data_IF_072523474991
#
_entry.id   IF_072523474991
#
_cell.length_a   1.000
_cell.length_b   1.000
_cell.length_c   1.000
_cell.angle_alpha   90.00
_cell.angle_beta   90.00
_cell.angle_gamma   90.00
#
_symmetry.space_group_name_H-M   'P 1'
#
loop_
_entity.id
_entity.type
_entity.pdbx_description
1 polymer ?
#
# COMPACT_ATOMS: atom_id res chain seq x y z
N UNK A 1 51.52 -20.61 71.03
CA UNK A 1 53.06 -21.21 70.24
C UNK A 1 52.99 -21.93 69.72
N UNK A 2 52.47 -22.33 68.25
CA UNK A 2 52.64 -21.90 66.85
C UNK A 2 51.65 -22.86 65.98
N UNK A 3 50.72 -21.61 65.62
CA UNK A 3 50.78 -21.74 64.15
C UNK A 3 50.63 -23.28 63.29
N UNK A 4 49.95 -23.42 62.10
CA UNK A 4 50.16 -23.66 60.76
C UNK A 4 48.52 -24.98 60.45
N UNK A 5 48.18 -24.57 59.95
CA UNK A 5 46.91 -25.25 59.46
C UNK A 5 46.84 -25.16 57.72
N UNK A 6 47.16 -26.64 57.43
CA UNK A 6 47.29 -26.54 55.41
C UNK A 6 46.47 -27.26 55.08
N UNK A 7 45.88 -26.54 53.92
CA UNK A 7 44.80 -26.90 53.18
C UNK A 7 45.50 -27.58 51.79
N UNK A 8 45.12 -28.57 51.41
CA UNK A 8 45.69 -29.30 50.00
C UNK A 8 45.06 -28.20 48.73
N UNK A 9 45.57 -27.96 47.64
CA UNK A 9 45.46 -27.70 46.48
C UNK A 9 44.45 -28.14 45.58
N UNK A 10 43.39 -27.56 45.33
CA UNK A 10 42.29 -28.07 44.20
C UNK A 10 42.92 -27.40 42.80
N UNK A 11 43.05 -27.65 41.68
CA UNK A 11 43.29 -27.47 40.30
C UNK A 11 41.85 -27.05 39.83
N UNK A 12 41.82 -25.82 39.49
CA UNK A 12 40.86 -25.19 38.71
C UNK A 12 40.93 -24.46 37.08
N UNK A 13 40.09 -24.87 35.94
CA UNK A 13 40.80 -24.37 34.86
C UNK A 13 40.06 -22.99 34.77
N UNK A 14 41.13 -22.29 34.14
CA UNK A 14 40.61 -20.98 33.48
C UNK A 14 40.35 -21.11 32.90
N UNK A 15 39.00 -20.64 32.67
CA UNK A 15 38.47 -19.59 31.22
C UNK A 15 38.18 -18.20 31.24
N UNK A 16 38.55 -17.77 30.12
CA UNK A 16 38.36 -16.59 29.44
C UNK A 16 37.60 -16.30 29.07
N UNK A 17 36.60 -15.25 30.39
CA UNK A 17 35.64 -14.41 30.31
C UNK A 17 36.50 -13.17 29.36
N UNK A 18 35.90 -13.11 27.95
CA UNK A 18 35.83 -11.73 27.76
C UNK A 18 34.45 -10.79 27.37
N UNK A 19 34.32 -9.97 28.19
CA UNK A 19 33.20 -9.21 28.38
C UNK A 19 32.53 -8.38 27.59
N UNK A 20 31.19 -9.24 26.80
CA UNK A 20 30.50 -8.11 26.33
C UNK A 20 29.88 -7.12 27.06
N UNK A 21 30.13 -5.67 26.90
CA UNK A 21 28.80 -5.20 27.59
C UNK A 21 27.79 -4.76 26.51
N UNK A 22 26.53 -5.56 26.95
CA UNK A 22 25.37 -5.54 26.57
C UNK A 22 25.31 -3.60 26.98
N UNK A 23 25.01 -3.13 25.97
CA UNK A 23 24.37 -2.01 26.11
C UNK A 23 23.07 -1.86 25.99
N UNK A 24 22.15 -1.62 26.38
CA UNK A 24 20.69 -1.88 26.36
C UNK A 24 20.14 -1.18 25.29
N UNK A 25 19.75 -1.51 23.87
CA UNK A 25 19.08 -0.48 22.71
C UNK A 25 18.43 0.21 23.12
N UNK A 26 18.65 1.14 22.61
CA UNK A 26 17.92 2.43 23.02
C UNK A 26 16.44 2.09 21.80
N UNK A 27 15.55 2.54 22.09
CA UNK A 27 14.34 2.24 21.46
C UNK A 27 14.64 3.58 20.10
N UNK A 28 14.90 3.76 19.03
CA UNK A 28 14.82 5.16 18.28
C UNK A 28 13.56 5.71 18.07
N UNK A 29 13.76 6.73 19.29
CA UNK A 29 12.13 7.47 19.28
C UNK A 29 11.89 8.05 17.68
N UNK A 30 10.55 7.45 17.08
CA UNK A 30 10.08 8.21 15.71
C UNK A 30 10.27 9.88 16.63
N UNK A 31 10.80 10.50 15.20
CA UNK A 31 11.20 11.92 15.09
C UNK A 31 10.30 12.68 14.73
N UNK A 32 8.27 12.15 14.48
CA UNK A 32 7.57 12.76 13.91
C UNK A 32 6.63 13.17 15.36
N UNK A 33 6.66 15.21 14.97
CA UNK A 33 5.52 15.25 16.28
C UNK A 33 4.03 14.53 15.42
N UNK A 34 3.58 14.21 16.31
CA UNK A 34 2.33 13.44 16.48
C UNK A 34 1.44 14.50 15.59
N UNK A 35 0.78 14.66 13.88
CA UNK A 35 -0.06 15.13 13.51
C UNK A 35 -0.85 15.63 14.02
N UNK A 36 -1.10 16.65 14.82
CA UNK A 36 -2.77 17.00 15.26
C UNK A 36 -3.53 17.36 14.08
N UNK A 37 -4.27 16.51 13.69
CA UNK A 37 -5.43 16.61 12.29
C UNK A 37 -6.17 17.68 12.82
N UNK A 38 -6.29 19.29 12.37
CA UNK A 38 -7.54 20.16 11.91
C UNK A 38 -8.66 19.77 11.38
N UNK A 39 -9.70 18.77 11.56
CA UNK A 39 -10.82 18.53 10.76
C UNK A 39 -11.74 19.93 10.84
N UNK A 40 -11.98 20.08 9.70
CA UNK A 40 -13.30 20.95 9.17
C UNK A 40 -14.66 20.56 9.40
N UNK A 41 -14.80 21.04 10.66
CA UNK A 41 -16.12 21.15 11.10
C UNK A 41 -17.54 22.15 10.64
N UNK A 42 -16.89 22.63 9.59
CA UNK A 42 -18.26 23.49 8.49
C UNK A 42 -18.71 22.74 7.33
N UNK A 43 -17.85 21.72 6.98
CA UNK A 43 -18.27 20.81 5.89
C UNK A 43 -19.50 19.88 6.64
N UNK A 44 -20.41 18.72 6.31
CA UNK A 44 -21.13 17.78 6.32
C UNK A 44 -20.18 17.11 6.23
N UNK A 45 -19.87 15.76 7.18
CA UNK A 45 -19.32 15.11 7.54
C UNK A 45 -20.08 13.72 6.49
N UNK A 46 -18.71 12.49 6.65
CA UNK A 46 -19.59 11.25 5.48
C UNK A 46 -19.80 10.48 6.80
N UNK A 47 -20.36 9.25 6.58
CA UNK A 47 -20.26 7.90 7.58
C UNK A 47 -20.23 6.79 6.95
N UNK A 48 -19.00 6.02 6.46
CA UNK A 48 -18.94 5.07 6.14
C UNK A 48 -20.08 3.64 6.44
N UNK A 49 -20.29 3.76 7.88
CA UNK A 49 -20.80 2.35 8.44
C UNK A 49 -22.62 3.27 8.78
N UNK A 50 -22.74 4.42 8.14
CA UNK A 50 -24.49 4.86 8.29
C UNK A 50 -25.72 3.72 8.65
N UNK A 51 -25.29 2.73 7.68
CA UNK A 51 -26.81 1.86 7.52
C UNK A 51 -26.46 0.72 8.54
N UNK A 52 -25.36 0.48 9.34
CA UNK A 52 -25.46 -0.68 10.53
C UNK A 52 -26.14 -0.11 11.08
N UNK A 53 -26.33 -1.02 12.19
CA UNK A 53 -27.10 -0.96 13.98
C UNK A 53 -26.50 -0.70 14.79
N UNK A 54 -24.94 -0.69 14.76
CA UNK A 54 -23.98 -0.57 16.07
C UNK A 54 -23.46 0.69 16.04
N UNK A 55 -22.77 0.71 16.77
CA UNK A 55 -22.36 1.99 17.28
C UNK A 55 -20.86 2.62 16.16
N UNK A 56 -20.93 1.39 15.40
CA UNK A 56 -20.16 1.94 13.99
C UNK A 56 -20.82 3.18 13.15
N UNK A 57 -21.71 3.18 13.39
CA UNK A 57 -23.05 3.97 12.59
C UNK A 57 -22.64 5.28 13.00
N UNK A 58 -21.78 6.13 14.11
CA UNK A 58 -21.36 7.51 14.36
C UNK A 58 -20.04 7.33 13.94
N UNK A 59 -19.53 6.87 13.65
CA UNK A 59 -17.75 7.34 13.22
C UNK A 59 -18.34 8.34 11.93
N UNK A 60 -17.20 9.55 11.62
CA UNK A 60 -17.70 10.30 10.73
C UNK A 60 -15.93 10.54 10.18
N UNK A 61 -16.08 10.10 8.58
CA UNK A 61 -14.89 11.23 8.18
C UNK A 61 -15.26 12.45 7.50
N UNK A 62 -14.04 13.09 7.66
CA UNK A 62 -14.15 14.30 7.21
C UNK A 62 -13.13 15.15 6.88
N UNK A 63 -12.95 16.62 6.09
CA UNK A 63 -12.22 16.85 5.59
C UNK A 63 -11.06 17.76 6.70
N UNK A 64 -9.90 18.18 6.31
CA UNK A 64 -9.06 18.68 7.15
C UNK A 64 -9.27 20.33 6.60
N UNK A 65 -8.57 21.05 7.34
CA UNK A 65 -8.42 22.56 7.00
C UNK A 65 -7.45 22.95 5.96
N UNK A 66 -7.95 23.15 4.82
CA UNK A 66 -7.03 23.25 3.57
C UNK A 66 -5.71 24.03 4.36
N UNK A 67 -4.47 23.53 3.30
CA UNK A 67 -3.19 23.92 4.17
C UNK A 67 -2.40 23.32 5.20
N UNK A 68 -3.67 22.11 5.45
CA UNK A 68 -3.01 21.94 7.04
C UNK A 68 -2.39 20.10 6.83
N UNK A 69 -2.68 19.33 5.73
CA UNK A 69 -1.97 18.17 5.59
C UNK A 69 -0.85 18.41 4.41
N UNK A 70 0.49 17.43 4.59
CA UNK A 70 1.59 17.18 3.79
C UNK A 70 1.21 16.66 2.91
N UNK A 71 1.64 16.75 1.61
CA UNK A 71 1.03 15.68 0.21
C UNK A 71 1.48 14.62 0.40
N UNK A 72 0.99 13.58 1.05
CA UNK A 72 1.18 11.86 1.01
C UNK A 72 1.07 11.20 -0.36
N UNK A 73 1.50 10.56 -1.08
CA UNK A 73 1.34 9.79 -2.63
C UNK A 73 0.54 8.68 -1.62
N UNK A 74 -0.48 8.29 -2.03
CA UNK A 74 -0.52 6.32 -2.18
C UNK A 74 -0.65 6.21 -3.29
N UNK A 75 0.44 5.50 -3.53
CA UNK A 75 1.35 5.18 -5.54
C UNK A 75 1.08 3.68 -5.17
N UNK A 76 0.53 2.79 -6.23
CA UNK A 76 0.01 1.84 -6.56
C UNK A 76 0.32 1.72 -8.31
N UNK A 77 0.18 0.36 -8.74
CA UNK A 77 0.08 0.12 -10.28
C UNK A 77 -1.86 0.09 -10.11
N UNK A 78 -1.92 0.20 -11.29
CA UNK A 78 -3.54 -0.39 -11.26
C UNK A 78 -4.03 -1.89 -11.22
N UNK A 79 -4.71 -2.15 -10.61
CA UNK A 79 -5.52 -2.97 -10.12
C UNK A 79 -5.20 -3.32 -8.66
N UNK A 80 -3.89 -3.18 -8.39
CA UNK A 80 -3.24 -3.79 -7.17
C UNK A 80 -4.10 -3.27 -5.63
N UNK A 81 -5.62 -2.48 -5.48
CA UNK A 81 -6.74 -2.32 -4.77
C UNK A 81 -6.39 -0.80 -3.70
N UNK A 82 -5.78 0.02 -4.62
CA UNK A 82 -6.00 1.33 -4.18
C UNK A 82 -7.30 2.01 -3.90
N UNK A 83 -8.30 1.68 -4.33
CA UNK A 83 -9.52 2.34 -3.81
C UNK A 83 -9.78 1.56 -2.61
N UNK A 84 -9.53 0.06 -1.98
CA UNK A 84 -9.93 -0.01 -1.04
C UNK A 84 -8.89 0.21 -0.09
N UNK A 85 -7.57 0.31 -0.31
CA UNK A 85 -6.69 0.87 0.43
C UNK A 85 -7.49 2.62 1.21
N UNK A 86 -7.88 3.46 0.18
CA UNK A 86 -8.45 4.92 0.89
C UNK A 86 -9.77 4.41 1.76
N UNK A 87 -10.47 3.62 1.18
CA UNK A 87 -11.41 3.35 2.12
C UNK A 87 -10.76 2.90 3.74
N UNK A 88 -9.75 1.82 3.69
CA UNK A 88 -9.37 1.36 4.98
C UNK A 88 -8.75 2.63 5.94
N UNK A 89 -7.90 3.37 5.21
CA UNK A 89 -7.02 4.70 5.41
C UNK A 89 -8.33 6.09 5.95
N UNK A 90 -9.74 6.14 4.76
CA UNK A 90 -10.32 6.90 6.12
C UNK A 90 -11.36 6.42 7.05
N UNK A 91 -11.63 4.82 7.12
CA UNK A 91 -12.42 4.64 8.33
C UNK A 91 -11.18 3.91 9.44
N UNK A 92 -10.18 4.01 9.44
CA UNK A 92 -9.38 4.02 10.39
C UNK A 92 -8.83 5.53 11.25
N UNK A 93 -9.19 6.61 10.16
CA UNK A 93 -8.82 8.22 10.54
C UNK A 93 -9.51 9.01 10.65
N UNK A 94 -10.68 8.60 10.24
CA UNK A 94 -11.82 9.52 9.99
C UNK A 94 -11.48 10.91 9.51
N UNK A 95 -10.31 10.45 8.01
CA UNK A 95 -10.03 11.97 7.34
C UNK A 95 -10.34 11.17 5.90
N UNK A 96 -10.97 12.11 4.80
CA UNK A 96 -10.61 12.04 3.23
C UNK A 96 -9.53 11.31 3.43
N UNK A 97 -9.49 10.79 2.21
CA UNK A 97 -8.09 10.58 1.04
C UNK A 97 -9.18 11.38 -0.67
N UNK A 98 -7.63 11.84 -1.29
CA UNK A 98 -7.87 12.88 -2.40
C UNK A 98 -7.13 11.91 -3.19
N UNK A 99 -7.01 12.39 -4.34
CA UNK A 99 -6.62 11.75 -5.69
C UNK A 99 -6.30 12.84 -6.71
N UNK A 100 -5.13 12.28 -6.98
CA UNK A 100 -4.82 13.29 -8.48
C UNK A 100 -5.56 12.73 -9.80
N UNK A 101 -6.13 12.45 -10.27
CA UNK A 101 -7.39 12.34 -10.51
C UNK A 101 -8.99 12.51 -10.15
N UNK A 102 -10.04 13.04 -11.11
CA UNK A 102 -10.89 13.13 -10.62
C UNK A 102 -12.29 12.08 -10.71
N UNK A 103 -12.37 11.39 -10.52
CA UNK A 103 -13.25 10.65 -10.58
C UNK A 103 -14.86 10.51 -9.77
N UNK A 104 -15.95 10.96 -10.30
CA UNK A 104 -17.36 11.69 -10.17
C UNK A 104 -17.90 9.96 -9.55
N UNK A 105 -18.22 9.05 -10.24
CA UNK A 105 -18.35 8.06 -9.52
C UNK A 105 -17.87 7.15 -8.53
N UNK A 106 -16.53 7.62 -7.45
CA UNK A 106 -16.15 7.42 -6.72
C UNK A 106 -16.30 8.40 -5.23
N UNK A 107 -16.83 9.45 -6.18
CA UNK A 107 -16.95 10.48 -5.15
C UNK A 107 -18.50 11.04 -5.07
N UNK A 108 -19.16 10.25 -5.82
CA UNK A 108 -21.01 9.83 -5.34
C UNK A 108 -21.02 9.08 -4.38
N UNK A 109 -20.24 8.05 -4.54
CA UNK A 109 -19.95 7.06 -3.40
C UNK A 109 -19.41 6.43 -2.39
N UNK A 110 -18.67 8.12 -1.91
CA UNK A 110 -18.70 8.47 -1.08
C UNK A 110 -17.00 9.18 -0.43
N UNK A 111 -16.38 8.91 -1.73
CA UNK A 111 -14.86 9.24 -1.76
C UNK A 111 -14.59 10.75 -2.17
N UNK A 112 -15.19 11.38 -0.98
CA UNK A 112 -15.69 12.82 -1.83
C UNK A 112 -14.19 13.78 -2.03
N UNK A 113 -13.17 13.14 -1.74
CA UNK A 113 -12.15 13.90 -1.79
C UNK A 113 -11.91 13.75 -3.13
N UNK A 114 -11.97 12.84 -4.05
CA UNK A 114 -12.17 12.99 -5.46
C UNK A 114 -12.66 14.30 -6.76
N UNK A 115 -12.91 15.43 -5.65
CA UNK A 115 -13.74 16.34 -5.47
C UNK A 115 -12.80 17.27 -5.08
N UNK A 116 -11.31 17.33 -4.39
CA UNK A 116 -10.77 18.17 -3.72
C UNK A 116 -8.83 18.32 -5.21
N UNK A 117 -8.31 19.25 -4.76
CA UNK A 117 -7.70 19.85 -5.90
C UNK A 117 -6.54 18.82 -4.61
N UNK A 118 -5.40 17.94 -5.20
CA UNK A 118 -4.73 17.13 -4.63
C UNK A 118 -3.19 17.67 -3.99
N UNK A 119 -3.35 19.04 -4.39
CA UNK A 119 -2.63 19.77 -3.73
C UNK A 119 -2.95 21.06 -2.20
N UNK A 120 -4.45 20.88 -2.42
CA UNK A 120 -5.06 22.07 -1.29
C UNK A 120 -4.71 21.13 0.12
N UNK A 121 -4.12 20.21 0.25
CA UNK A 121 -3.96 19.47 1.48
C UNK A 121 -5.36 19.77 2.59
N UNK A 122 -6.24 19.48 2.08
CA UNK A 122 -7.47 19.40 2.68
C UNK A 122 -7.94 17.69 3.00
N UNK A 123 -6.83 16.36 2.21
CA UNK A 123 -6.49 15.58 2.45
C UNK A 123 -5.76 14.51 2.61
N UNK A 124 -5.79 13.45 2.85
CA UNK A 124 -4.74 12.80 4.36
C UNK A 124 -3.74 11.94 3.06
N UNK A 125 -4.11 11.67 1.79
CA UNK A 125 -3.75 10.50 0.82
C UNK A 125 -4.14 10.87 -0.35
N UNK A 126 -2.74 11.30 -1.60
CA UNK A 126 -3.06 11.24 -2.78
C UNK A 126 -3.14 10.13 -3.79
N UNK A 127 -4.10 9.72 -4.20
CA UNK A 127 -4.31 8.29 -4.90
C UNK A 127 -3.30 8.61 -6.13
N UNK A 128 -2.17 7.84 -6.85
CA UNK A 128 -1.49 7.97 -8.12
C UNK A 128 -1.38 6.62 -8.50
N UNK A 129 -1.31 6.99 -9.72
CA UNK A 129 -0.79 5.56 -10.69
C UNK A 129 0.30 5.80 -11.61
N UNK A 130 0.88 7.10 -11.26
CA UNK A 130 1.66 7.92 -12.18
C UNK A 130 3.27 7.49 -11.51
N UNK A 131 4.31 7.96 -12.45
CA UNK A 131 5.31 7.59 -11.85
C UNK A 131 5.97 9.00 -11.17
N UNK A 132 6.96 8.63 -10.56
CA UNK A 132 7.64 9.95 -9.39
C UNK A 132 8.07 11.30 -10.05
N UNK A 133 7.35 12.24 -10.38
CA UNK A 133 8.28 13.11 -10.55
C UNK A 133 8.97 14.39 -9.29
N UNK A 134 10.33 14.37 -9.74
CA UNK A 134 11.06 15.81 -9.05
C UNK A 134 10.62 16.83 -9.94
N UNK A 135 10.41 18.26 -9.38
CA UNK A 135 10.23 19.21 -10.12
C UNK A 135 11.43 19.83 -10.77
N UNK A 136 12.45 19.42 -10.86
CA UNK A 136 13.85 19.84 -11.46
C UNK A 136 14.09 18.81 -12.43
N UNK A 137 12.96 17.76 -12.64
CA UNK A 137 12.94 16.64 -13.99
C UNK A 137 11.91 17.09 -15.00
N UNK A 138 11.91 18.37 -14.78
CA UNK A 138 10.67 18.61 -16.10
C UNK A 138 11.52 19.04 -17.54
N UNK A 139 12.00 18.58 -17.70
CA UNK A 139 12.54 18.33 -18.92
C UNK A 139 11.79 18.37 -20.03
N UNK A 140 11.65 19.83 -20.88
CA UNK A 140 11.25 20.58 -21.91
C UNK A 140 11.44 19.27 -23.01
N UNK A 141 9.88 19.49 -23.67
CA UNK A 141 9.76 18.35 -24.86
C UNK A 141 9.69 17.14 -25.05
N UNK A 142 9.54 16.23 -23.90
CA UNK A 142 8.95 14.61 -23.51
C UNK A 142 7.59 15.01 -23.77
N UNK A 143 7.47 14.74 -25.11
CA UNK A 143 5.68 14.60 -26.00
C UNK A 143 5.31 13.00 -25.57
N UNK A 144 5.56 12.46 -25.01
CA UNK A 144 5.26 10.88 -24.47
C UNK A 144 4.07 11.31 -23.47
N UNK A 145 2.96 10.74 -23.78
CA UNK A 145 1.45 10.95 -23.51
C UNK A 145 1.70 11.63 -21.66
N UNK A 146 1.59 12.80 -21.23
CA UNK A 146 2.09 13.43 -20.15
C UNK A 146 0.74 12.86 -19.05
N UNK A 147 0.01 12.12 -19.27
CA UNK A 147 -0.98 10.93 -18.66
C UNK A 147 0.03 10.38 -17.20
N UNK A 148 0.55 10.36 -16.54
CA UNK A 148 1.44 9.20 -15.89
C UNK A 148 2.77 9.63 -15.24
N UNK A 149 2.36 11.12 -15.02
CA UNK A 149 3.35 11.83 -13.59
C UNK A 149 3.00 12.62 -12.84
N UNK A 150 2.84 12.31 -11.38
CA UNK A 150 2.59 12.45 -10.51
C UNK A 150 3.78 13.49 -9.83
N UNK A 151 3.40 14.65 -9.71
CA UNK A 151 4.40 15.83 -8.86
C UNK A 151 4.26 15.05 -7.41
N UNK A 152 5.98 15.19 -7.31
CA UNK A 152 5.86 15.12 -5.40
C UNK A 152 6.72 16.76 -4.77
N UNK A 153 6.59 17.43 -3.96
CA UNK A 153 6.87 18.64 -3.79
C UNK A 153 8.11 18.01 -3.09
N UNK A 154 9.16 18.93 -2.85
CA UNK A 154 10.75 19.35 -2.86
C UNK A 154 11.67 18.20 -1.87
N UNK A 155 10.73 18.83 -0.48
CA UNK A 155 10.93 17.93 0.49
C UNK A 155 9.75 18.22 1.68
N UNK A 156 9.39 17.47 2.72
CA UNK A 156 10.07 16.14 2.86
C UNK A 156 8.87 15.32 2.27
N UNK A 157 9.16 14.35 1.19
CA UNK A 157 8.29 13.31 0.29
C UNK A 157 8.52 11.74 1.68
N UNK A 158 6.80 11.96 1.36
CA UNK A 158 6.18 10.76 2.32
C UNK A 158 5.30 9.93 1.02
N UNK A 159 5.51 8.74 1.03
CA UNK A 159 4.59 7.47 0.28
C UNK A 159 4.40 6.45 0.74
N UNK A 160 2.96 5.64 0.65
CA UNK A 160 2.21 4.50 0.82
C UNK A 160 2.47 4.06 -0.15
N UNK A 161 3.35 2.96 -0.60
CA UNK A 161 3.31 2.36 -1.58
C UNK A 161 2.65 1.07 -1.70
N UNK A 162 1.98 0.85 -2.72
CA UNK A 162 0.96 -0.58 -2.38
C UNK A 162 1.23 -1.35 -3.41
N UNK A 163 1.87 -2.66 -2.95
CA UNK A 163 2.24 -3.81 -4.06
C UNK A 163 1.09 -4.47 -3.48
N UNK A 164 1.10 -5.57 -4.79
CA UNK A 164 0.36 -6.71 -4.78
C UNK A 164 0.61 -7.69 -5.67
N UNK A 165 0.42 -8.71 -5.66
CA UNK A 165 0.52 -9.86 -7.00
C UNK A 165 0.48 -9.36 -8.34
N UNK A 166 1.02 -9.56 -9.21
CA UNK A 166 1.14 -8.67 -10.59
C UNK A 166 0.36 -9.18 -11.67
N UNK A 167 0.29 -10.52 -11.42
CA UNK A 167 -1.19 -11.40 -11.82
C UNK A 167 -2.03 -11.12 -12.07
N UNK A 168 -2.24 -11.35 -10.80
CA UNK A 168 -3.72 -10.08 -10.43
C UNK A 168 -3.76 -9.17 -10.47
N UNK A 169 -3.12 -8.35 -10.51
CA UNK A 169 -3.16 -6.59 -10.93
C UNK A 169 -3.45 -6.73 -11.99
N UNK A 170 -2.78 -7.30 -13.41
CA UNK A 170 -3.06 -7.01 -15.08
C UNK A 170 -4.15 -7.95 -15.16
N UNK A 171 -5.17 -8.88 -14.47
CA UNK A 171 -6.35 -9.61 -14.56
C UNK A 171 -7.58 -8.04 -14.06
N UNK A 172 -7.38 -7.75 -13.27
CA UNK A 172 -8.31 -7.05 -12.37
C UNK A 172 -7.74 -5.54 -13.34
N UNK A 173 -7.14 -5.50 -13.82
CA UNK A 173 -6.82 -4.46 -14.81
C UNK A 173 -7.81 -4.71 -16.28
N UNK A 174 -7.47 -5.63 -16.49
CA UNK A 174 -8.21 -5.73 -17.50
C UNK A 174 -9.71 -6.03 -17.60
N UNK A 175 -9.89 -6.47 -16.45
CA UNK A 175 -11.46 -6.36 -15.94
C UNK A 175 -11.90 -4.85 -16.25
N UNK A 176 -11.31 -4.05 -15.65
CA UNK A 176 -11.55 -2.71 -15.46
C UNK A 176 -11.62 -1.86 -16.89
N UNK A 177 -11.05 -2.42 -18.17
CA UNK A 177 -11.09 -1.98 -19.45
C UNK A 177 -12.18 -2.23 -20.07
N UNK A 178 -12.60 -3.56 -19.55
CA UNK A 178 -13.87 -4.52 -20.21
C UNK A 178 -14.88 -3.89 -19.50
N UNK A 179 -15.33 -3.91 -18.26
CA UNK A 179 -16.33 -3.28 -17.35
C UNK A 179 -16.55 -2.80 -16.47
N UNK A 180 -15.69 -1.74 -16.33
CA UNK A 180 -15.38 -0.77 -15.08
C UNK A 180 -14.94 -1.06 -13.99
N UNK A 181 -14.89 -0.14 -12.70
CA UNK A 181 -14.46 -0.27 -11.69
C UNK A 181 -15.13 -2.16 -10.77
N UNK A 182 -15.87 -2.52 -10.91
CA UNK A 182 -16.40 -3.18 -10.41
C UNK A 182 -17.06 -4.38 -11.13
N UNK A 183 -17.00 -4.52 -12.62
CA UNK A 183 -17.74 -5.40 -13.35
C UNK A 183 -16.76 -6.30 -14.24
N UNK A 184 -17.27 -7.38 -14.32
CA UNK A 184 -16.19 -8.51 -15.34
C UNK A 184 -16.46 -8.56 -16.88
N UNK A 185 -15.29 -7.87 -17.37
CA UNK A 185 -15.29 -8.24 -18.81
C UNK A 185 -15.56 -10.19 -19.47
N UNK A 186 -15.82 -10.75 -20.63
CA UNK A 186 -16.16 -11.33 -20.90
C UNK A 186 -14.75 -12.47 -21.27
N UNK A 187 -15.07 -13.69 -21.49
CA UNK A 187 -13.05 -14.50 -21.63
C UNK A 187 -12.66 -14.24 -23.15
N UNK A 188 -13.25 -13.58 -23.91
CA UNK A 188 -12.78 -13.19 -25.10
C UNK A 188 -11.87 -12.41 -25.07
N UNK A 189 -11.73 -11.34 -23.62
CA UNK A 189 -10.80 -10.37 -23.18
C UNK A 189 -9.40 -10.69 -23.01
N UNK A 190 -9.40 -11.96 -22.37
CA UNK A 190 -8.37 -13.04 -21.52
C UNK A 190 -7.67 -13.41 -23.37
N UNK A 191 -7.72 -13.71 -24.23
CA UNK A 191 -7.16 -15.06 -25.13
C UNK A 191 -6.33 -14.14 -26.37
N UNK A 192 -5.65 -14.70 -27.33
CA UNK A 192 -5.50 -14.27 -28.34
C UNK A 192 -3.89 -12.66 -27.80
N UNK A 193 -4.01 -12.24 -29.54
CA UNK A 193 -3.06 -11.06 -29.23
C UNK A 193 -3.12 -9.90 -28.61
N UNK A 194 -4.29 -9.70 -28.54
CA UNK A 194 -4.71 -8.81 -27.91
C UNK A 194 -4.58 -8.75 -26.08
N UNK A 195 -4.22 -10.53 -25.72
CA UNK A 195 -4.32 -10.54 -24.37
C UNK A 195 -2.63 -10.53 -24.15
N UNK A 196 -1.72 -11.29 -25.16
CA UNK A 196 -0.56 -11.09 -25.14
C UNK A 196 0.14 -9.65 -25.22
N UNK A 197 -0.59 -8.38 -26.25
CA UNK A 197 0.20 -7.35 -26.20
C UNK A 197 0.20 -6.55 -24.89
N UNK A 198 -1.14 -6.63 -24.43
CA UNK A 198 -1.89 -6.06 -23.26
C UNK A 198 -0.87 -6.57 -21.89
N UNK A 199 -1.08 -8.29 -21.71
CA UNK A 199 -0.17 -8.38 -20.56
C UNK A 199 1.62 -8.04 -20.35
N UNK A 200 2.34 -7.91 -21.97
CA UNK A 200 3.53 -7.73 -22.07
C UNK A 200 3.83 -6.70 -21.58
N UNK A 201 3.11 -5.19 -22.38
CA UNK A 201 3.61 -4.10 -21.68
C UNK A 201 3.10 -3.81 -20.25
N UNK A 202 1.90 -4.07 -19.93
CA UNK A 202 1.47 -3.82 -18.46
C UNK A 202 2.16 -4.63 -17.54
N UNK A 203 3.03 -5.71 -18.08
CA UNK A 203 4.05 -6.24 -17.25
C UNK A 203 5.69 -5.24 -16.71
N UNK A 204 5.60 -4.50 -18.20
CA UNK A 204 7.11 -4.02 -17.41
C UNK A 204 6.32 -2.47 -17.41
N UNK A 205 5.66 -2.30 -17.54
CA UNK A 205 4.93 -1.17 -16.60
C UNK A 205 4.95 -1.09 -14.89
N UNK A 206 4.64 -2.28 -14.92
CA UNK A 206 4.22 -2.79 -12.89
C UNK A 206 5.45 -2.98 -12.49
N UNK A 207 6.55 -3.19 -13.30
CA UNK A 207 7.59 -3.19 -12.95
C UNK A 207 8.44 -2.12 -12.79
N UNK A 208 8.61 -1.27 -13.52
CA UNK A 208 9.11 0.24 -13.85
C UNK A 208 8.35 1.19 -12.72
N UNK A 209 6.93 1.33 -13.01
CA UNK A 209 6.42 1.80 -11.68
C UNK A 209 7.16 1.50 -10.59
N UNK A 210 6.68 0.23 -10.13
CA UNK A 210 7.21 0.03 -8.65
C UNK A 210 8.78 -0.14 -8.04
N UNK A 211 9.53 -0.06 -9.01
CA UNK A 211 10.63 0.33 -9.08
C UNK A 211 11.03 1.64 -8.99
N UNK A 212 10.67 2.60 -9.87
CA UNK A 212 10.83 4.18 -9.63
C UNK A 212 10.40 4.77 -8.48
N UNK A 213 9.24 4.24 -7.69
CA UNK A 213 8.74 4.47 -6.35
C UNK A 213 10.10 3.86 -4.86
N UNK A 214 10.50 2.83 -5.43
CA UNK A 214 10.89 2.47 -4.45
C UNK A 214 12.25 2.73 -4.22
N UNK A 215 13.18 3.66 -5.57
CA UNK A 215 14.28 4.29 -5.66
C UNK A 215 14.15 5.48 -5.67
N UNK A 216 13.08 6.30 -5.25
CA UNK A 216 13.31 7.46 -5.17
C UNK A 216 13.29 8.46 -3.92
N UNK A 217 14.84 8.89 -4.33
CA UNK A 217 15.64 9.77 -3.37
C UNK A 217 14.72 10.80 -2.19
N UNK A 218 15.47 10.52 -1.03
CA UNK A 218 15.06 11.23 0.00
C UNK A 218 13.16 11.62 0.15
N UNK A 219 12.72 9.90 0.28
CA UNK A 219 11.24 9.65 0.12
C UNK A 219 11.21 8.90 1.86
N UNK A 220 10.37 9.22 2.54
CA UNK A 220 10.15 8.36 3.68
C UNK A 220 8.62 7.38 3.34
N UNK A 221 8.85 5.96 2.98
CA UNK A 221 8.13 5.09 2.56
C UNK A 221 7.78 4.32 3.19
N UNK A 222 6.44 3.66 3.49
CA UNK A 222 5.64 2.85 3.76
C UNK A 222 5.50 1.54 2.92
N UNK A 223 5.66 0.60 2.38
CA UNK A 223 5.48 -0.20 1.87
C UNK A 223 4.20 -1.26 2.21
N UNK A 224 3.32 -1.15 1.80
CA UNK A 224 2.15 -2.51 2.01
C UNK A 224 1.59 -3.31 1.37
N UNK A 225 1.46 -4.62 1.35
CA UNK A 225 1.43 -5.57 0.37
C UNK A 225 -0.06 -5.84 0.52
N UNK A 226 -0.86 -5.86 -0.39
CA UNK A 226 -2.41 -6.09 -0.69
C UNK A 226 -3.27 -7.60 0.18
N UNK A 227 -1.99 -8.30 -0.04
CA UNK A 227 -1.86 -9.76 0.57
C UNK A 227 -1.85 -9.34 1.79
N UNK A 228 -1.11 -9.20 2.62
CA UNK A 228 -1.40 -8.48 4.32
C UNK A 228 -2.36 -7.67 4.42
N UNK A 229 -2.98 -6.97 3.83
CA UNK A 229 -4.25 -5.85 3.82
C UNK A 229 -5.35 -7.28 4.42
N UNK A 230 -5.47 -8.28 3.24
CA UNK A 230 -6.31 -8.80 3.99
C UNK A 230 -6.05 -10.15 4.82
N UNK A 231 -4.72 -10.76 4.91
CA UNK A 231 -4.48 -11.59 6.13
C UNK A 231 -4.17 -11.16 7.21
N UNK A 232 -4.02 -9.48 7.53
CA UNK A 232 -2.96 -9.25 8.87
C UNK A 232 -3.62 -7.69 9.11
N UNK A 233 -5.24 -7.72 8.67
CA UNK A 233 -5.88 -6.42 8.29
C UNK A 233 -5.07 -5.11 9.98
N UNK A 234 -5.47 -5.94 10.76
CA UNK A 234 -4.65 -5.52 12.23
C UNK A 234 -3.32 -4.60 12.23
N UNK A 235 -2.70 -5.73 12.12
CA UNK A 235 -1.54 -5.32 12.11
C UNK A 235 -0.83 -4.44 10.79
N UNK A 236 -1.61 -4.50 9.62
CA UNK A 236 -1.40 -3.22 7.83
C UNK A 236 -1.81 -1.96 8.83
N UNK A 237 -2.78 -2.03 9.38
CA UNK A 237 -3.31 -0.67 10.12
C UNK A 237 -2.92 -0.12 11.21
N UNK A 238 -2.30 -0.77 12.00
CA UNK A 238 -1.26 -0.52 12.84
C UNK A 238 -0.14 0.30 12.34
N UNK A 239 0.66 -0.18 11.11
CA UNK A 239 1.68 -0.40 10.40
C UNK A 239 1.66 1.95 10.11
N UNK A 240 0.20 1.05 8.89
CA UNK A 240 0.09 2.63 8.43
C UNK A 240 -0.48 3.95 9.40
N UNK A 241 -1.03 3.26 10.90
CA UNK A 241 -1.15 4.83 11.77
C UNK A 241 0.06 5.08 12.16
N UNK A 242 1.37 4.27 12.20
CA UNK A 242 2.38 4.26 12.86
C UNK A 242 2.90 5.48 11.76
N UNK A 243 3.09 4.94 10.59
CA UNK A 243 3.92 6.18 9.59
C UNK A 243 3.02 7.37 9.30
N UNK A 244 1.65 7.40 9.04
CA UNK A 244 0.82 8.94 9.28
C UNK A 244 1.50 9.51 10.30
N UNK A 245 2.14 8.73 11.57
CA UNK A 245 2.07 9.99 13.09
C UNK A 245 0.92 10.16 13.23
N UNK A 246 -0.07 9.13 13.32
CA UNK A 246 -1.45 9.49 13.90
C UNK A 246 -1.94 8.07 15.39
N UNK A 247 -2.04 8.84 15.95
CA UNK A 247 -3.15 7.93 17.29
C UNK A 247 -3.95 6.91 16.33
N UNK A 248 -4.16 5.87 16.83
CA UNK A 248 -5.02 4.37 16.49
C UNK A 248 -6.05 4.39 17.41
N UNK A 249 -7.14 4.78 16.80
CA UNK A 249 -8.37 4.95 17.28
C UNK A 249 -8.84 3.29 17.63
N UNK A 250 -9.26 2.75 18.34
CA UNK A 250 -9.18 1.03 18.59
C UNK A 250 -11.17 1.65 18.35
N UNK A 251 -11.66 1.83 18.77
CA UNK A 251 -13.19 1.85 18.05
C UNK A 251 -13.32 2.05 16.61
N UNK A 252 -12.74 2.79 15.83
CA UNK A 252 -12.48 2.81 14.50
C UNK A 252 -11.86 1.50 13.88
N UNK A 253 -10.77 0.85 14.88
CA UNK A 253 -9.97 -0.55 14.26
C UNK A 253 -11.24 -1.54 14.75
N UNK A 254 -12.21 -1.51 15.46
CA UNK A 254 -13.08 -2.32 15.65
C UNK A 254 -13.58 -2.51 14.73
N UNK A 255 -14.50 -1.75 14.52
CA UNK A 255 -15.40 -1.10 12.82
C UNK A 255 -14.80 -1.59 11.58
N UNK A 256 -13.92 -1.37 11.68
CA UNK A 256 -12.84 -1.50 10.42
C UNK A 256 -12.82 -3.13 10.49
N UNK A 257 -12.48 -3.69 11.15
CA UNK A 257 -12.16 -5.24 11.32
C UNK A 257 -13.97 -6.32 10.89
N UNK A 258 -14.77 -5.28 11.58
CA UNK A 258 -16.25 -5.86 11.34
C UNK A 258 -16.31 -5.39 9.78
N UNK A 259 -16.27 -4.65 9.25
CA UNK A 259 -16.42 -3.97 7.94
C UNK A 259 -15.44 -3.85 7.28
N UNK A 260 -14.89 -5.27 6.82
CA UNK A 260 -13.18 -4.61 6.24
C UNK A 260 -13.64 -4.18 4.47
N UNK A 261 -14.88 -4.74 3.80
CA UNK A 261 -15.06 -5.04 2.67
C UNK A 261 -15.03 -3.36 2.01
N UNK A 262 -15.64 -2.56 2.80
CA UNK A 262 -16.07 -1.45 2.17
C UNK A 262 -17.02 -1.23 0.91
N UNK A 263 -17.40 -0.65 0.10
CA UNK A 263 -18.46 -0.21 -0.86
C UNK A 263 -17.68 -0.50 -2.49
N UNK A 264 -16.52 -0.95 -2.65
CA UNK A 264 -15.65 -1.05 -3.65
C UNK A 264 -14.93 -2.37 -3.95
N UNK A 265 -14.95 -2.93 -2.79
CA UNK A 265 -14.20 -4.41 -3.00
C UNK A 265 -14.80 -5.09 -3.90
N UNK A 266 -14.06 -5.37 -4.89
CA UNK A 266 -14.69 -6.84 -5.46
C UNK A 266 -14.96 -7.64 -5.08
N UNK A 267 -16.21 -7.98 -5.62
CA UNK A 267 -16.63 -10.19 -5.11
C UNK A 267 -15.54 -10.65 -5.51
N UNK A 268 -15.50 -11.78 -4.89
CA UNK A 268 -14.43 -12.81 -5.54
C UNK A 268 -14.96 -13.17 -6.47
N UNK A 269 -13.62 -13.32 -7.94
CA UNK A 269 -13.99 -14.24 -8.93
C UNK A 269 -15.31 -14.79 -9.50
N UNK A 270 -15.90 -15.22 -10.36
CA UNK A 270 -16.83 -16.30 -10.58
C UNK A 270 -16.01 -17.40 -11.24
N UNK A 271 -16.19 -18.67 -10.38
CA UNK A 271 -15.36 -19.44 -10.97
C UNK A 271 -15.37 -19.94 -12.05
N UNK A 272 -16.80 -19.33 -12.96
CA UNK A 272 -16.92 -19.65 -14.67
C UNK A 272 -15.92 -18.66 -15.56
N UNK A 273 -14.99 -17.86 -14.87
CA UNK A 273 -14.10 -17.18 -15.60
C UNK A 273 -12.67 -17.24 -14.89
N UNK A 274 -12.53 -18.34 -14.08
CA UNK A 274 -11.07 -18.78 -13.43
C UNK A 274 -10.48 -19.56 -14.70
N UNK A 275 -9.15 -19.60 -15.33
CA UNK A 275 -8.35 -20.29 -16.21
C UNK A 275 -7.93 -19.31 -17.19
N UNK A 276 -7.30 -18.23 -16.35
CA UNK A 276 -6.52 -17.63 -17.30
C UNK A 276 -5.03 -17.86 -17.38
N UNK A 277 -4.82 -18.30 -18.84
CA UNK A 277 -2.81 -18.37 -19.53
C UNK A 277 -2.53 -17.04 -19.30
N UNK A 278 -1.66 -16.86 -18.43
CA UNK A 278 -0.84 -15.99 -18.86
C UNK A 278 0.49 -16.39 -19.78
N UNK A 279 1.29 -15.56 -21.10
CA UNK A 279 1.90 -15.64 -21.86
C UNK A 279 2.98 -15.89 -21.00
N UNK A 280 4.33 -16.39 -21.58
CA UNK A 280 5.10 -17.24 -20.65
C UNK A 280 6.37 -16.09 -20.47
N UNK A 281 5.92 -14.89 -21.98
CA UNK A 281 7.37 -13.90 -21.88
C UNK A 281 6.37 -12.77 -20.89
N UNK A 282 5.12 -12.50 -20.99
CA UNK A 282 5.03 -11.73 -19.10
C UNK A 282 5.55 -12.17 -17.95
N UNK A 283 5.18 -13.69 -18.03
CA UNK A 283 5.33 -14.38 -16.54
C UNK A 283 6.85 -14.05 -16.28
N UNK A 284 8.10 -14.19 -17.39
CA UNK A 284 9.36 -13.70 -17.09
C UNK A 284 9.66 -12.49 -16.72
N UNK A 285 8.91 -11.53 -17.57
CA UNK A 285 9.23 -10.52 -17.42
C UNK A 285 8.71 -9.73 -15.77
N UNK A 286 7.84 -10.45 -15.20
CA UNK A 286 6.99 -10.41 -14.41
C UNK A 286 8.46 -11.13 -12.92
N UNK A 287 8.50 -11.92 -13.33
CA UNK A 287 9.25 -12.99 -12.41
C UNK A 287 10.92 -12.28 -12.34
N UNK A 288 11.59 -11.40 -13.18
CA UNK A 288 12.73 -11.50 -13.60
C UNK A 288 12.37 -9.81 -12.42
N UNK A 289 11.38 -8.74 -12.67
CA UNK A 289 11.05 -7.76 -12.18
C UNK A 289 11.18 -7.69 -10.75
N UNK A 290 10.04 -8.83 -10.27
CA UNK A 290 10.01 -8.91 -8.73
C UNK A 290 11.29 -9.42 -8.18
N UNK A 291 12.41 -10.35 -8.90
CA UNK A 291 13.86 -10.71 -8.47
C UNK A 291 14.30 -9.36 -8.23
N UNK A 292 14.28 -8.08 -8.80
CA UNK A 292 15.23 -6.82 -8.62
C UNK A 292 14.10 -6.03 -7.80
N UNK A 293 13.17 -6.17 -7.64
CA UNK A 293 12.55 -5.32 -6.47
C UNK A 293 12.36 -6.07 -5.22
N UNK A 294 12.61 -7.38 -5.14
CA UNK A 294 13.31 -8.08 -3.72
C UNK A 294 14.19 -7.10 -3.30
N UNK A 295 15.37 -7.11 -4.12
CA UNK A 295 16.66 -6.43 -3.32
C UNK A 295 16.56 -5.69 -3.28
N UNK A 296 15.90 -4.52 -4.04
CA UNK A 296 15.54 -3.31 -3.42
C UNK A 296 14.45 -3.04 -2.10
N UNK A 297 13.61 -3.88 -1.84
CA UNK A 297 12.55 -4.02 -0.73
C UNK A 297 13.58 -4.18 0.23
N UNK A 298 14.25 -5.38 0.01
CA UNK A 298 15.25 -5.71 1.64
C UNK A 298 16.39 -4.26 1.30
N UNK A 299 17.05 -3.61 0.55
CA UNK A 299 17.64 -2.64 1.15
C UNK A 299 16.94 -1.32 1.56
N UNK A 300 15.74 -1.20 2.03
CA UNK A 300 15.09 -0.31 1.90
C UNK A 300 13.99 -0.61 3.15
N UNK A 301 14.86 -2.03 3.92
CA UNK A 301 13.95 -2.68 5.42
C UNK A 301 12.59 -2.92 5.02
N UNK A 302 12.21 -3.09 3.53
CA UNK A 302 10.55 -3.57 3.68
C UNK A 302 10.35 -4.69 3.62
N UNK A 303 9.04 -5.17 3.80
CA UNK A 303 8.44 -6.62 3.60
C UNK A 303 8.84 -7.05 2.53
N UNK A 304 9.32 -8.51 2.38
CA UNK A 304 9.44 -9.23 1.12
C UNK A 304 8.11 -9.14 0.58
N UNK A 305 8.01 -9.77 -0.48
CA UNK A 305 6.94 -10.40 -1.19
C UNK A 305 6.65 -11.52 -0.71
N UNK A 306 4.46 -11.67 0.00
CA UNK A 306 4.74 -12.45 0.52
C UNK A 306 3.91 -13.73 -0.50
N UNK A 307 5.17 -14.57 -1.01
CA UNK A 307 4.82 -15.13 -2.23
C UNK A 307 3.92 -16.82 -1.46
N UNK A 308 3.94 -16.56 -0.55
CA UNK A 308 2.81 -18.01 0.07
C UNK A 308 1.03 -17.66 0.28
N UNK A 309 1.26 -16.76 0.22
CA UNK A 309 -0.47 -15.25 -0.36
C UNK A 309 -0.48 -15.17 -1.74
N UNK A 310 0.08 -15.55 -2.46
CA UNK A 310 -0.18 -15.44 -3.63
C UNK A 310 -1.20 -16.13 -4.27
N UNK A 311 -2.21 -15.88 -4.35
CA UNK A 311 -3.21 -16.92 -5.21
C UNK A 311 -2.92 -16.79 -6.85
N UNK A 312 -2.46 -18.20 -7.20
CA UNK A 312 -2.06 -18.26 -8.65
C UNK A 312 -3.87 -18.34 -8.85
N UNK A 313 -4.75 -17.58 -9.58
CA UNK A 313 -5.38 -18.55 -10.40
C UNK A 313 -5.35 -19.75 -11.08
N UNK A 314 -5.59 -21.22 -11.07
CA UNK A 314 -5.05 -21.71 -11.77
C UNK A 314 -5.32 -21.93 -13.24
N UNK A 315 -4.74 -22.02 -14.48
CA UNK A 315 -5.22 -22.31 -15.26
C UNK A 315 -6.23 -23.60 -15.32
N UNK A 316 -8.11 -23.31 -15.87
CA UNK A 316 -8.96 -24.28 -15.86
C UNK A 316 -8.23 -24.71 -16.97
N UNK A 317 -7.95 -26.22 -17.27
CA UNK A 317 -7.92 -26.99 -18.12
C UNK A 317 -8.43 -26.79 -19.09
N UNK A 318 -8.67 -27.11 -20.57
CA UNK A 318 -9.10 -27.50 -21.30
C UNK A 318 -10.38 -28.19 -21.05
N UNK A 319 -11.65 -28.42 -20.85
CA UNK A 319 -12.44 -29.40 -21.00
C UNK A 319 -11.70 -30.48 -22.42
N UNK A 320 -12.38 -31.74 -21.01
CA UNK A 320 -12.21 -32.87 -22.31
C UNK A 320 -12.56 -33.28 -23.43
#
# INVERSE_FOLDING_TARGET
>A
MEEGEGREEGMEEKEERSGESLLPLRPSRPSHPSLLLSLDYSRQPYYPWRTTTDECANYATRFLVPGRAPIVALASFPGSGNTWLRYLAEALTGVFTGSVYHDEMLALRGFWGERESFWQGSTLLQKTHSLPLLPEVKQEGSAGSGEFRFLLPEAPRRVVLLLRNPWECLLSLRHYHAAGHTGFGSSVFFRGQSWHNFTQERAREWVHLNKAWLTLPATDTLVLHYEHLQHRLEQEAGRLMTFLGLPLDHGRLECLLRYPEGRFRRPKYPKHLQGYTFPKSSDVTLRRGMGALSSLLAKGGHPPFPWALYSFTPPVQPPP
#
